data_IF_506817812834
#
_entry.id   IF_506817812834
#
_cell.length_a   1.000
_cell.length_b   1.000
_cell.length_c   1.000
_cell.angle_alpha   90.00
_cell.angle_beta   90.00
_cell.angle_gamma   90.00
#
_symmetry.space_group_name_H-M   'P 1'
#
loop_
_entity.id
_entity.type
_entity.pdbx_description
1 polymer ?
#
# COMPACT_ATOMS: atom_id res chain seq x y z
N UNK A 1 -0.60 14.47 8.61
CA UNK A 1 -1.01 14.42 7.01
C UNK A 1 -0.24 14.50 6.23
N UNK A 2 0.73 14.36 5.60
CA UNK A 2 1.92 14.94 4.80
C UNK A 2 2.37 13.45 3.99
N UNK A 3 2.81 13.96 2.88
CA UNK A 3 3.51 12.83 2.30
C UNK A 3 2.98 11.33 2.07
N UNK A 4 1.88 10.70 1.08
CA UNK A 4 1.23 9.45 0.54
C UNK A 4 2.23 8.97 -0.53
N UNK A 5 3.89 9.02 0.22
CA UNK A 5 4.75 8.24 -1.10
C UNK A 5 4.95 6.62 -0.32
N UNK A 6 3.96 6.27 0.98
CA UNK A 6 4.32 4.64 1.14
C UNK A 6 2.80 4.16 1.43
N UNK A 7 1.77 4.05 0.71
CA UNK A 7 0.68 3.81 1.04
C UNK A 7 0.70 2.23 1.28
N UNK A 8 1.33 1.81 1.13
CA UNK A 8 1.42 0.08 1.67
C UNK A 8 2.54 -0.51 2.66
N UNK A 9 3.37 0.63 2.87
CA UNK A 9 4.38 0.35 4.30
C UNK A 9 4.09 -0.05 5.36
N UNK A 10 4.01 -1.23 6.09
CA UNK A 10 3.35 -1.15 7.41
C UNK A 10 4.92 -0.76 7.92
N UNK A 11 4.61 0.18 9.14
CA UNK A 11 5.59 0.59 9.99
C UNK A 11 5.50 -1.00 11.08
N UNK A 12 6.76 -0.87 11.70
CA UNK A 12 6.27 -1.97 12.61
C UNK A 12 5.59 -1.59 14.03
N UNK A 13 5.31 -2.43 14.02
CA UNK A 13 3.77 -2.23 15.12
C UNK A 13 3.87 -3.35 16.35
N UNK A 14 3.24 -3.11 17.51
CA UNK A 14 2.84 -3.64 18.35
C UNK A 14 1.83 -3.65 19.08
N UNK A 15 1.46 -4.71 20.11
CA UNK A 15 -0.06 -4.81 20.54
C UNK A 15 0.06 -4.76 21.88
N UNK A 16 -0.56 -4.32 22.93
CA UNK A 16 -0.67 -4.03 24.35
C UNK A 16 -1.92 -4.95 24.75
N UNK A 17 -2.15 -6.26 25.00
CA UNK A 17 -3.21 -7.17 25.21
C UNK A 17 -3.11 -6.90 27.01
N UNK A 18 -4.73 -7.15 27.30
CA UNK A 18 -5.45 -6.81 28.50
C UNK A 18 -6.81 -8.50 28.31
N UNK A 19 -6.70 -8.41 30.27
CA UNK A 19 -7.84 -9.69 30.09
C UNK A 19 -9.07 -8.46 30.46
N UNK A 20 -9.93 -9.14 30.04
CA UNK A 20 -11.42 -8.17 30.10
C UNK A 20 -11.62 -7.91 31.56
N UNK A 21 -11.12 -8.15 32.28
CA UNK A 21 -11.64 -7.46 33.54
C UNK A 21 -10.33 -6.39 34.65
N UNK A 22 -9.49 -6.57 33.89
CA UNK A 22 -8.42 -5.76 34.97
C UNK A 22 -7.21 -5.62 33.46
N UNK A 23 -7.24 -4.08 32.99
CA UNK A 23 -6.03 -3.43 32.25
C UNK A 23 -4.66 -3.85 32.81
N UNK A 24 -4.26 -4.74 33.04
CA UNK A 24 -2.66 -5.06 33.78
C UNK A 24 -1.98 -6.15 32.23
N UNK A 25 -1.21 -5.51 32.05
CA UNK A 25 -0.40 -5.96 30.69
C UNK A 25 0.74 -7.38 31.75
N UNK A 26 -0.02 -8.62 31.37
CA UNK A 26 0.90 -9.84 31.67
C UNK A 26 1.18 -10.30 30.65
N UNK A 27 2.22 -9.95 30.15
CA UNK A 27 3.12 -10.85 29.15
C UNK A 27 4.19 -9.96 28.85
N UNK A 28 5.58 -10.37 28.90
CA UNK A 28 6.60 -9.74 29.03
C UNK A 28 6.86 -9.94 27.36
N UNK A 29 6.29 -9.18 26.48
CA UNK A 29 6.81 -9.46 24.72
C UNK A 29 5.74 -8.79 24.12
N UNK A 30 6.35 -7.56 23.30
CA UNK A 30 5.16 -6.94 22.26
C UNK A 30 5.84 -7.90 21.13
N UNK A 31 4.62 -8.47 20.39
CA UNK A 31 4.51 -9.41 19.60
C UNK A 31 3.52 -8.39 18.31
N UNK A 32 3.82 -8.81 17.20
CA UNK A 32 3.60 -8.12 15.89
C UNK A 32 2.19 -9.37 15.57
N UNK A 33 1.75 -10.06 15.91
CA UNK A 33 0.69 -10.27 15.32
C UNK A 33 -1.07 -10.31 16.14
N UNK A 34 -2.10 -10.59 15.19
CA UNK A 34 -3.28 -10.41 15.53
C UNK A 34 -4.02 -11.48 16.61
N UNK A 35 -3.74 -12.20 16.40
CA UNK A 35 -3.85 -13.47 17.20
C UNK A 35 -3.33 -13.84 18.89
N UNK A 36 -3.80 -14.15 19.30
CA UNK A 36 -3.57 -14.16 21.06
C UNK A 36 -2.45 -15.72 21.06
N UNK A 37 -1.72 -15.18 22.00
CA UNK A 37 -0.83 -16.32 22.27
C UNK A 37 -1.22 -17.36 22.70
N UNK A 38 -1.12 -18.65 22.27
CA UNK A 38 -1.82 -19.52 22.68
C UNK A 38 -1.66 -20.15 24.14
N UNK A 39 -0.99 -19.62 25.04
CA UNK A 39 -1.39 -19.51 26.31
C UNK A 39 -2.36 -18.75 27.31
N UNK A 40 -2.94 -17.95 26.35
CA UNK A 40 -3.95 -17.14 26.79
C UNK A 40 -4.73 -16.69 25.40
N UNK A 41 -5.97 -17.51 25.58
CA UNK A 41 -6.98 -17.23 24.09
C UNK A 41 -7.83 -16.49 24.96
N UNK A 42 -8.47 -15.87 25.78
CA UNK A 42 -9.32 -14.95 25.90
C UNK A 42 -8.89 -13.05 26.10
N UNK A 43 -7.80 -13.14 25.89
CA UNK A 43 -7.16 -11.90 25.86
C UNK A 43 -7.26 -11.43 24.72
N UNK A 44 -7.87 -9.71 25.27
CA UNK A 44 -7.47 -8.50 23.58
C UNK A 44 -6.79 -7.70 23.60
N UNK A 45 -6.51 -7.76 22.00
CA UNK A 45 -5.65 -6.58 21.65
C UNK A 45 -6.07 -4.99 22.01
N UNK A 46 -5.51 -4.51 23.44
CA UNK A 46 -6.56 -3.31 23.69
C UNK A 46 -5.81 -2.34 23.09
N UNK A 47 -4.24 -2.00 22.68
CA UNK A 47 -3.90 -0.59 22.48
C UNK A 47 -2.86 -1.32 21.07
N UNK A 48 -2.68 -0.76 20.10
CA UNK A 48 -1.96 -1.08 18.84
C UNK A 48 -1.00 0.28 19.50
N UNK A 49 0.88 -0.12 19.30
CA UNK A 49 1.81 1.03 19.09
C UNK A 49 2.16 1.04 18.09
N UNK A 50 2.51 2.27 16.86
CA UNK A 50 3.17 1.91 16.12
C UNK A 50 4.59 2.82 16.14
N UNK A 51 5.63 2.55 15.61
CA UNK A 51 6.98 3.11 15.80
C UNK A 51 7.00 5.04 15.21
N UNK A 52 7.11 5.91 16.21
CA UNK A 52 7.00 7.13 15.67
C UNK A 52 7.85 7.35 14.58
N UNK A 53 8.73 6.84 14.42
CA UNK A 53 9.18 6.96 13.21
C UNK A 53 9.20 6.99 11.81
N UNK A 54 7.88 6.18 11.35
CA UNK A 54 6.91 6.45 9.94
C UNK A 54 5.80 6.37 10.51
N UNK A 55 5.22 7.41 9.99
CA UNK A 55 4.04 8.16 9.94
C UNK A 55 3.20 7.16 8.85
N UNK A 56 2.77 6.71 8.72
CA UNK A 56 1.47 6.00 7.11
C UNK A 56 0.23 6.30 7.26
N UNK A 57 -0.42 5.74 6.00
CA UNK A 57 -2.05 5.56 5.64
C UNK A 57 -1.82 4.30 6.40
N UNK A 58 -1.04 3.43 6.69
CA UNK A 58 -1.76 2.37 7.85
C UNK A 58 -1.79 2.70 9.72
N UNK A 59 -0.57 3.69 10.08
CA UNK A 59 -0.67 4.06 11.46
C UNK A 59 -1.13 4.69 11.71
N UNK A 60 -2.23 5.85 10.67
CA UNK A 60 -2.77 6.84 11.12
C UNK A 60 -4.66 6.16 11.18
N UNK A 61 -4.80 5.29 10.57
CA UNK A 61 -6.21 4.64 10.61
C UNK A 61 -6.01 3.02 10.90
N UNK A 62 -5.36 2.43 11.75
CA UNK A 62 -4.97 1.17 12.11
C UNK A 62 -5.53 0.59 11.36
N UNK A 63 -5.09 0.00 10.43
CA UNK A 63 -5.48 -0.86 8.99
C UNK A 63 -4.18 -2.27 9.14
N UNK A 64 -4.45 -2.46 10.41
CA UNK A 64 -3.44 -4.10 10.57
C UNK A 64 -4.64 -4.97 10.68
N UNK A 65 -4.06 -6.12 11.24
CA UNK A 65 -5.09 -8.00 11.37
C UNK A 65 -6.11 -7.64 10.45
N UNK A 66 -7.85 -7.71 10.94
CA UNK A 66 -8.73 -7.49 10.11
C UNK A 66 -8.97 -6.84 9.49
N UNK A 67 -8.34 -5.49 8.85
CA UNK A 67 -8.73 -4.33 8.47
C UNK A 67 -7.73 -4.03 7.16
N UNK A 68 -6.59 -5.10 7.60
CA UNK A 68 -5.74 -5.37 6.17
C UNK A 68 -5.86 -5.02 4.51
N UNK A 69 -7.12 -5.78 3.98
CA UNK A 69 -7.81 -5.54 3.26
C UNK A 69 -8.06 -4.34 2.61
N UNK A 70 -7.93 -3.17 3.33
CA UNK A 70 -8.45 -1.84 3.20
C UNK A 70 -7.40 -1.12 2.46
N UNK A 71 -6.40 -1.63 2.92
CA UNK A 71 -5.07 -1.28 1.67
C UNK A 71 -5.23 -1.30 0.70
N UNK A 72 -5.52 -2.93 0.42
CA UNK A 72 -5.65 -3.27 -0.88
C UNK A 72 -6.80 -2.89 -1.61
N UNK A 73 -8.04 -2.37 -1.17
CA UNK A 73 -9.02 -1.59 -1.67
C UNK A 73 -8.81 -0.56 -2.45
N UNK A 74 -8.27 0.87 -1.25
CA UNK A 74 -8.13 1.59 -1.51
C UNK A 74 -6.90 1.61 -2.66
N UNK A 75 -6.20 0.98 -3.36
CA UNK A 75 -5.47 0.76 -4.30
C UNK A 75 -5.70 0.14 -5.47
N UNK A 76 -6.84 -0.39 -5.22
CA UNK A 76 -7.91 -1.20 -6.40
C UNK A 76 -8.74 -0.04 -6.93
N UNK A 77 -9.52 0.80 -5.90
CA UNK A 77 -10.07 2.03 -6.36
C UNK A 77 -9.23 2.72 -7.11
N UNK A 78 -8.13 3.29 -6.48
CA UNK A 78 -6.78 4.15 -7.79
C UNK A 78 -7.10 3.66 -8.61
N UNK A 79 -6.73 2.45 -8.97
CA UNK A 79 -6.63 1.74 -10.32
C UNK A 79 -7.64 2.27 -11.36
N UNK A 80 -9.34 1.82 -10.61
CA UNK A 80 -10.21 1.98 -11.10
C UNK A 80 -10.70 3.05 -11.21
N UNK A 81 -10.47 4.38 -10.63
CA UNK A 81 -10.22 5.90 -11.04
C UNK A 81 -9.70 6.63 -11.89
N UNK A 82 -8.10 6.17 -12.07
CA UNK A 82 -7.11 6.02 -13.35
C UNK A 82 -7.85 5.58 -14.88
N UNK A 83 -8.88 4.32 -14.29
CA UNK A 83 -9.10 3.84 -15.83
C UNK A 83 -10.28 4.80 -16.79
N UNK A 84 -11.06 5.11 -15.60
CA UNK A 84 -12.35 5.68 -15.52
C UNK A 84 -12.06 6.66 -15.65
N UNK A 85 -11.02 7.68 -15.23
CA UNK A 85 -10.44 8.91 -15.49
C UNK A 85 -10.30 8.63 -16.87
N UNK A 86 -9.29 8.10 -17.22
CA UNK A 86 -8.67 7.88 -18.77
C UNK A 86 -10.03 7.43 -19.93
N UNK A 87 -10.83 6.81 -19.73
CA UNK A 87 -12.02 6.97 -20.51
C UNK A 87 -12.74 8.21 -20.83
N UNK A 88 -12.78 9.07 -20.07
CA UNK A 88 -13.83 10.34 -19.83
C UNK A 88 -12.75 11.67 -20.15
N UNK A 89 -11.80 11.63 -19.62
CA UNK A 89 -10.57 12.58 -20.15
C UNK A 89 -10.33 12.23 -21.42
N UNK A 90 -10.14 11.17 -22.48
CA UNK A 90 -10.36 10.84 -23.67
C UNK A 90 -11.23 11.90 -24.44
N UNK A 91 -12.81 11.57 -24.20
CA UNK A 91 -13.37 11.81 -25.03
C UNK A 91 -13.77 13.40 -24.40
N UNK A 92 -13.44 14.20 -23.37
CA UNK A 92 -13.11 15.65 -23.00
C UNK A 92 -12.29 16.17 -24.03
N UNK A 93 -11.34 15.77 -23.82
CA UNK A 93 -9.80 16.25 -24.64
C UNK A 93 -10.05 16.31 -26.27
N UNK A 94 -11.28 15.76 -26.74
CA UNK A 94 -11.38 15.61 -28.15
C UNK A 94 -12.28 16.96 -28.12
N UNK A 95 -13.34 16.88 -27.09
CA UNK A 95 -14.25 18.26 -27.60
C UNK A 95 -13.70 19.71 -27.06
N UNK A 96 -13.08 19.63 -25.71
CA UNK A 96 -12.71 21.36 -25.35
C UNK A 96 -11.34 21.21 -25.51
N UNK A 97 -10.65 20.76 -26.90
CA UNK A 97 -9.59 20.73 -27.44
C UNK A 97 -8.50 20.69 -26.16
N UNK A 98 -7.43 21.09 -26.92
CA UNK A 98 -5.85 19.98 -26.16
C UNK A 98 -5.09 21.22 -24.99
N UNK A 99 -5.26 22.47 -25.25
CA UNK A 99 -5.16 23.63 -24.32
C UNK A 99 -5.80 23.56 -23.36
N UNK A 100 -6.54 24.11 -23.36
CA UNK A 100 -7.54 24.36 -21.77
C UNK A 100 -7.99 23.09 -20.81
N UNK A 101 -8.14 21.89 -21.93
CA UNK A 101 -7.93 20.59 -21.07
C UNK A 101 -7.01 20.64 -19.65
N UNK A 102 -5.80 21.12 -20.30
CA UNK A 102 -4.06 21.02 -19.82
C UNK A 102 -4.58 21.80 -18.25
N UNK A 103 -5.01 23.20 -18.67
CA UNK A 103 -4.73 24.47 -17.23
C UNK A 103 -6.48 23.65 -16.73
N UNK A 104 -7.61 23.14 -17.03
CA UNK A 104 -8.52 23.02 -16.52
C UNK A 104 -7.84 21.79 -15.54
N UNK A 105 -7.40 20.34 -16.02
CA UNK A 105 -6.78 19.07 -15.15
C UNK A 105 -5.80 19.84 -14.28
N UNK A 106 -4.63 21.24 -14.46
CA UNK A 106 -4.10 20.98 -13.61
C UNK A 106 -4.54 21.78 -12.42
N UNK A 107 -5.64 22.65 -12.62
CA UNK A 107 -6.56 23.36 -11.87
C UNK A 107 -6.69 23.09 -10.98
N UNK A 108 -7.61 21.07 -11.31
CA UNK A 108 -8.58 20.61 -10.79
C UNK A 108 -7.66 19.95 -9.40
N UNK A 109 -6.58 19.48 -10.48
CA UNK A 109 -5.96 17.91 -9.87
C UNK A 109 -4.97 18.66 -8.39
N UNK A 110 -4.86 20.02 -8.46
CA UNK A 110 -4.41 21.16 -7.28
C UNK A 110 -5.24 21.49 -6.13
N UNK A 111 -6.33 21.26 -6.86
CA UNK A 111 -7.91 21.55 -5.20
C UNK A 111 -7.79 20.14 -4.84
N UNK A 112 -8.26 18.80 -5.88
CA UNK A 112 -8.62 17.52 -5.21
C UNK A 112 -7.26 17.34 -3.94
N UNK A 113 -6.20 17.71 -4.74
CA UNK A 113 -4.94 17.08 -3.56
C UNK A 113 -4.69 17.52 -2.13
N UNK A 114 -5.53 19.39 -2.32
CA UNK A 114 -5.58 20.19 -1.18
C UNK A 114 -6.64 19.67 -0.71
N UNK A 115 -7.71 19.17 -1.10
CA UNK A 115 -8.86 18.60 -0.22
C UNK A 115 -8.52 17.15 0.50
N UNK A 116 -7.77 16.27 -0.01
CA UNK A 116 -7.22 14.88 0.45
C UNK A 116 -6.67 15.55 1.16
N UNK A 117 -5.60 16.63 1.89
CA UNK A 117 -4.63 16.99 2.80
C UNK A 117 -5.91 17.22 4.05
N UNK A 118 -6.83 17.37 4.14
CA UNK A 118 -7.57 17.51 5.10
C UNK A 118 -8.67 16.69 5.34
N UNK A 119 -8.81 15.68 4.53
CA UNK A 119 -9.02 14.12 4.52
C UNK A 119 -8.75 13.38 6.19
N UNK A 120 -9.99 13.16 7.11
CA UNK A 120 -9.86 12.74 8.26
C UNK A 120 -10.67 11.01 8.47
N UNK A 121 -10.98 10.82 7.00
CA UNK A 121 -11.90 9.21 7.19
C UNK A 121 -10.91 8.60 5.94
N UNK A 122 -10.73 7.32 6.02
CA UNK A 122 -10.21 6.66 4.84
C UNK A 122 -10.47 6.37 3.80
N UNK A 123 -11.82 6.73 3.95
CA UNK A 123 -12.86 6.42 2.60
C UNK A 123 -13.09 7.86 1.84
N UNK A 124 -13.16 9.01 2.65
CA UNK A 124 -13.15 9.53 1.83
C UNK A 124 -11.72 10.13 0.91
N UNK A 125 -10.55 9.58 1.92
CA UNK A 125 -9.16 9.46 1.56
C UNK A 125 -8.85 8.73 0.28
N UNK A 126 -9.70 7.98 0.20
CA UNK A 126 -9.44 6.72 -1.08
C UNK A 126 -10.22 7.50 -2.85
N UNK A 127 -11.17 7.90 -2.48
CA UNK A 127 -12.17 8.39 -3.56
C UNK A 127 -11.61 9.46 -4.02
N UNK A 128 -11.03 10.71 -2.87
CA UNK A 128 -10.64 12.32 -3.79
C UNK A 128 -9.11 11.67 -4.42
N UNK A 129 -8.38 10.71 -3.80
CA UNK A 129 -7.31 10.34 -4.61
C UNK A 129 -7.78 9.79 -5.59
N UNK A 130 -8.42 8.71 -5.66
CA UNK A 130 -8.57 8.39 -6.92
C UNK A 130 -9.56 9.08 -8.44
N UNK A 131 -10.52 10.13 -7.59
CA UNK A 131 -10.91 11.32 -8.53
C UNK A 131 -9.20 12.34 -9.15
N UNK A 132 -8.40 12.57 -8.00
CA UNK A 132 -6.62 12.86 -8.29
C UNK A 132 -6.43 12.26 -9.45
N UNK A 133 -6.11 10.56 -9.63
CA UNK A 133 -5.34 9.78 -10.60
C UNK A 133 -6.20 9.94 -11.44
N UNK A 134 -7.38 10.09 -11.67
CA UNK A 134 -8.06 10.03 -12.96
C UNK A 134 -7.79 11.19 -13.55
N UNK A 135 -7.60 12.56 -13.04
CA UNK A 135 -7.47 13.62 -13.55
C UNK A 135 -5.92 14.10 -14.01
N UNK A 136 -5.19 12.89 -13.36
CA UNK A 136 -3.81 12.95 -13.66
C UNK A 136 -3.40 12.45 -15.11
N UNK A 137 -4.20 11.52 -16.18
CA UNK A 137 -4.13 11.02 -17.14
C UNK A 137 -4.03 12.08 -18.17
N UNK A 138 -4.35 13.10 -18.92
CA UNK A 138 -3.92 14.23 -19.48
C UNK A 138 -2.64 14.49 -19.20
N UNK A 139 -2.53 14.84 -18.08
CA UNK A 139 -1.50 16.11 -17.43
C UNK A 139 -0.10 15.04 -17.74
N UNK A 140 0.23 13.70 -17.74
CA UNK A 140 0.83 12.26 -18.49
C UNK A 140 1.14 12.43 -20.01
N UNK A 141 0.18 12.96 -20.28
CA UNK A 141 0.36 13.08 -22.22
C UNK A 141 1.40 14.20 -22.35
N UNK A 142 1.52 14.97 -21.36
CA UNK A 142 1.85 16.15 -22.05
C UNK A 142 2.96 16.19 -22.68
N UNK A 143 3.93 15.03 -22.91
CA UNK A 143 4.95 15.12 -24.18
C UNK A 143 4.51 15.33 -25.74
N UNK A 144 3.04 14.45 -26.00
CA UNK A 144 3.12 14.77 -27.25
C UNK A 144 1.88 15.94 -27.76
N UNK A 145 1.30 16.72 -26.72
CA UNK A 145 1.19 18.41 -26.28
C UNK A 145 2.48 18.97 -26.73
N UNK A 146 3.57 18.69 -26.24
CA UNK A 146 4.27 19.61 -26.58
C UNK A 146 5.81 19.62 -27.76
N UNK A 147 5.32 18.49 -28.31
CA UNK A 147 5.99 18.02 -29.75
C UNK A 147 5.82 19.03 -30.52
N UNK A 148 4.43 19.54 -31.13
CA UNK A 148 3.59 20.45 -31.90
C UNK A 148 4.64 21.91 -31.85
N UNK A 149 4.56 22.29 -30.36
CA UNK A 149 5.40 23.64 -29.91
C UNK A 149 7.17 23.25 -30.16
N UNK A 150 7.38 22.41 -30.29
CA UNK A 150 9.08 22.42 -30.19
C UNK A 150 9.14 22.38 -31.77
N UNK A 151 8.20 21.84 -32.76
CA UNK A 151 8.40 22.40 -34.00
C UNK A 151 8.14 23.51 -34.71
N UNK A 152 7.42 23.88 -34.22
CA UNK A 152 7.04 25.59 -34.34
C UNK A 152 8.52 26.51 -34.06
N UNK A 153 8.73 26.18 -32.46
CA UNK A 153 9.63 27.00 -32.42
C UNK A 153 11.73 26.75 -33.11
N UNK A 154 11.24 25.25 -33.26
CA UNK A 154 12.10 24.91 -34.12
C UNK A 154 12.70 25.35 -35.50
N UNK A 155 11.74 26.25 -36.24
CA UNK A 155 11.69 26.88 -37.53
C UNK A 155 12.30 28.12 -36.86
N UNK A 156 12.34 28.70 -35.68
CA UNK A 156 12.49 29.74 -35.55
C UNK A 156 14.28 30.22 -34.81
N UNK A 157 14.37 28.66 -33.89
CA UNK A 157 15.59 28.89 -33.47
C UNK A 157 16.61 27.21 -33.42
N UNK A 158 17.33 26.92 -34.28
CA UNK A 158 17.85 26.15 -34.68
C UNK A 158 18.15 24.80 -32.95
N UNK A 159 18.55 25.67 -32.20
CA UNK A 159 19.27 25.23 -30.66
C UNK A 159 18.15 24.66 -29.85
N UNK A 160 16.85 24.87 -29.79
CA UNK A 160 15.84 24.20 -28.82
C UNK A 160 15.89 22.72 -28.64
N UNK A 161 15.90 21.96 -29.96
CA UNK A 161 15.90 20.61 -30.39
C UNK A 161 16.66 19.89 -29.48
N UNK A 162 18.02 20.59 -29.71
CA UNK A 162 19.40 20.28 -28.84
C UNK A 162 19.37 19.56 -27.83
N UNK A 163 18.90 21.18 -26.99
CA UNK A 163 18.77 21.66 -25.81
C UNK A 163 17.83 20.23 -25.08
N UNK A 164 16.80 20.44 -25.29
CA UNK A 164 15.81 19.19 -24.93
C UNK A 164 16.48 17.87 -24.76
N UNK A 165 17.10 17.33 -25.90
CA UNK A 165 17.77 16.13 -26.26
C UNK A 165 18.74 15.83 -25.32
N UNK A 166 19.86 16.79 -24.86
CA UNK A 166 20.03 16.87 -23.85
C UNK A 166 20.00 17.10 -22.72
N UNK A 167 18.97 17.26 -21.96
CA UNK A 167 18.30 17.49 -21.01
C UNK A 167 17.20 15.49 -20.73
N UNK A 168 17.13 15.08 -21.38
CA UNK A 168 16.56 13.52 -21.60
C UNK A 168 17.83 12.78 -21.44
N UNK A 169 18.80 13.22 -21.93
CA UNK A 169 20.36 12.08 -22.37
C UNK A 169 21.07 12.62 -20.44
N UNK A 170 20.85 13.59 -20.18
CA UNK A 170 21.61 14.06 -19.31
C UNK A 170 20.67 13.45 -17.78
N UNK A 171 19.22 13.48 -17.83
CA UNK A 171 18.47 12.50 -16.43
C UNK A 171 18.45 11.77 -17.05
N UNK A 172 18.85 10.44 -17.80
CA UNK A 172 18.71 9.21 -18.20
C UNK A 172 20.25 8.71 -16.80
N UNK A 173 21.40 9.77 -17.99
CA UNK A 173 22.85 9.37 -17.08
C UNK A 173 22.32 9.76 -15.25
N UNK A 174 22.23 10.75 -14.93
CA UNK A 174 21.44 11.09 -13.93
C UNK A 174 21.15 9.82 -13.13
N UNK A 175 20.17 8.79 -13.84
CA UNK A 175 18.95 8.05 -13.39
C UNK A 175 20.22 6.58 -12.78
N UNK A 176 20.89 6.58 -14.03
CA UNK A 176 22.11 5.45 -14.02
C UNK A 176 23.28 5.86 -13.09
N UNK A 177 23.19 7.40 -12.56
CA UNK A 177 24.38 7.27 -11.63
C UNK A 177 23.45 7.07 -10.15
N UNK A 178 22.12 7.10 -10.10
CA UNK A 178 21.56 6.77 -8.94
C UNK A 178 22.37 5.60 -8.24
N UNK A 179 22.16 5.18 -7.26
CA UNK A 179 23.12 3.77 -7.05
C UNK A 179 21.98 3.03 -6.67
N UNK A 180 21.65 2.16 -7.63
CA UNK A 180 20.21 1.07 -7.97
C UNK A 180 20.19 0.85 -6.42
N UNK A 181 18.85 0.72 -6.04
CA UNK A 181 18.28 0.58 -4.95
C UNK A 181 18.43 -0.80 -4.38
N UNK A 182 18.41 -1.86 -5.45
CA UNK A 182 18.72 -3.21 -5.84
C UNK A 182 20.00 -4.15 -4.97
N UNK A 183 20.79 -3.12 -4.88
CA UNK A 183 21.87 -4.10 -3.82
C UNK A 183 22.04 -3.83 -2.72
N UNK A 184 21.36 -2.97 -1.40
CA UNK A 184 20.69 -3.37 -0.54
C UNK A 184 19.37 -4.36 -0.55
N UNK A 185 19.90 -5.69 0.12
CA UNK A 185 18.99 -6.91 -0.41
C UNK A 185 17.63 -6.79 0.02
N UNK A 186 16.51 -6.89 -0.46
CA UNK A 186 15.03 -6.96 -0.43
C UNK A 186 15.23 -8.77 0.27
N UNK A 187 16.42 -9.16 0.53
CA UNK A 187 16.17 -10.29 0.93
C UNK A 187 16.28 -10.34 2.28
N UNK A 188 16.77 -9.60 2.83
CA UNK A 188 16.24 -9.64 4.78
C UNK A 188 15.25 -9.05 4.70
N UNK A 189 14.19 -8.14 4.21
CA UNK A 189 12.65 -8.35 4.43
C UNK A 189 12.17 -9.39 4.03
N UNK A 190 12.34 -10.42 2.78
CA UNK A 190 12.21 -11.53 2.80
C UNK A 190 12.18 -12.87 3.63
N UNK A 191 13.69 -12.83 3.74
CA UNK A 191 14.17 -13.71 4.70
C UNK A 191 13.79 -13.37 6.17
N UNK A 192 13.35 -12.09 6.95
CA UNK A 192 12.70 -11.61 8.26
C UNK A 192 11.25 -12.45 7.88
N UNK A 193 10.71 -11.51 6.50
CA UNK A 193 9.66 -12.64 6.43
C UNK A 193 9.29 -13.67 6.26
N UNK A 194 9.88 -14.35 6.05
CA UNK A 194 10.34 -16.14 5.81
C UNK A 194 10.45 -16.57 6.90
N UNK A 195 11.29 -15.75 8.15
CA UNK A 195 11.99 -16.25 9.54
C UNK A 195 10.43 -16.14 10.10
N UNK A 196 9.87 -15.31 9.59
CA UNK A 196 8.13 -14.89 11.20
C UNK A 196 7.35 -15.69 10.17
N UNK A 197 7.34 -16.15 9.36
CA UNK A 197 5.84 -17.15 8.67
C UNK A 197 6.99 -18.76 9.42
N UNK A 198 7.98 -18.87 9.13
CA UNK A 198 8.68 -20.06 9.75
C UNK A 198 8.25 -20.34 11.20
N UNK A 199 8.37 -19.56 12.03
CA UNK A 199 8.05 -19.00 12.99
C UNK A 199 6.87 -19.34 13.65
N UNK A 200 5.96 -18.80 13.08
CA UNK A 200 4.53 -18.67 13.22
C UNK A 200 3.73 -20.31 12.78
N UNK A 201 4.56 -20.86 11.47
CA UNK A 201 3.97 -22.09 11.44
C UNK A 201 4.43 -22.92 12.63
N UNK A 202 5.90 -23.30 13.16
CA UNK A 202 6.43 -24.09 14.07
C UNK A 202 5.52 -23.50 15.24
N UNK A 203 4.65 -22.62 15.64
CA UNK A 203 3.87 -22.57 17.12
C UNK A 203 2.64 -23.09 16.11
N UNK A 204 2.35 -22.91 15.29
CA UNK A 204 0.50 -23.82 14.75
C UNK A 204 1.16 -24.74 15.15
N UNK A 205 2.33 -25.53 14.42
CA UNK A 205 2.30 -27.17 14.68
C UNK A 205 2.88 -27.21 16.11
N UNK A 206 3.04 -26.58 17.03
CA UNK A 206 3.34 -27.37 18.25
C UNK A 206 2.00 -26.77 19.29
N UNK A 207 0.97 -26.17 18.71
CA UNK A 207 -0.20 -25.91 19.11
C UNK A 207 -1.14 -27.29 19.25
N UNK A 208 -0.78 -27.77 17.89
CA UNK A 208 -1.70 -28.91 16.96
C UNK A 208 -1.17 -30.27 17.85
N UNK A 209 0.21 -30.10 17.95
CA UNK A 209 0.56 -31.59 19.29
C UNK A 209 0.32 -31.31 20.47
N UNK A 210 0.20 -29.97 20.91
CA UNK A 210 -0.54 -29.83 22.64
C UNK A 210 -1.71 -30.55 22.30
N UNK A 211 -2.49 -29.92 21.41
CA UNK A 211 -4.01 -30.09 21.45
C UNK A 211 -3.76 -31.76 21.21
N UNK A 212 -3.29 -32.42 20.54
CA UNK A 212 -3.24 -33.91 20.43
C UNK A 212 -2.49 -34.90 21.31
N UNK A 213 -1.54 -33.71 22.30
CA UNK A 213 -1.62 -34.48 23.75
C UNK A 213 -2.51 -34.26 24.80
N UNK A 214 -3.44 -33.46 24.84
CA UNK A 214 -4.61 -33.13 25.50
C UNK A 214 -5.71 -33.90 25.02
N UNK A 215 -5.84 -34.96 24.21
CA UNK A 215 -7.20 -35.93 23.41
C UNK A 215 -6.51 -37.25 23.73
N UNK A 216 -5.99 -37.85 24.81
CA UNK A 216 -6.22 -38.95 25.49
C UNK A 216 -7.79 -39.06 25.77
N UNK A 217 -8.52 -39.06 24.55
CA UNK A 217 -9.59 -39.96 25.00
C UNK A 217 -10.30 -39.94 23.07
N UNK A 218 -11.23 -41.39 22.99
CA UNK A 218 -12.22 -41.67 21.74
C UNK A 218 -11.95 -41.32 20.34
N UNK A 219 -10.71 -42.63 19.53
CA UNK A 219 -10.87 -42.95 18.03
C UNK A 219 -10.35 -44.14 18.40
N UNK A 220 -10.82 -44.86 18.89
CA UNK A 220 -10.86 -46.36 19.68
C UNK A 220 -11.94 -47.82 19.06
N UNK A 221 -12.97 -46.72 18.19
CA UNK A 221 -13.75 -47.70 17.64
C UNK A 221 -14.42 -47.48 16.39
N UNK A 222 -13.86 -46.85 15.34
CA UNK A 222 -14.64 -46.08 14.08
C UNK A 222 -13.81 -47.16 12.65
N UNK A 223 -12.09 -47.94 13.12
CA UNK A 223 -11.05 -48.50 12.17
C UNK A 223 -11.40 -50.27 11.76
N UNK A 224 -12.61 -50.91 12.27
CA UNK A 224 -12.64 -52.54 12.14
C UNK A 224 -14.05 -52.57 10.99
N UNK A 225 -14.38 -51.56 10.16
CA UNK A 225 -15.45 -51.98 9.60
C UNK A 225 -15.06 -51.57 7.77
N UNK A 226 -14.15 -51.03 7.86
CA UNK A 226 -13.61 -50.68 6.15
C UNK A 226 -12.23 -51.66 5.70
N UNK A 227 -12.14 -52.83 6.60
CA UNK A 227 -11.00 -53.92 6.17
C UNK A 227 -11.86 -55.16 6.10
N UNK A 228 -13.65 -55.20 5.78
CA UNK A 228 -14.00 -56.40 5.48
C UNK A 228 -15.19 -56.12 4.23
N UNK A 229 -14.94 -55.32 3.19
CA UNK A 229 -15.46 -55.24 1.46
C UNK A 229 -14.66 -55.07 0.55
#
# INVERSE_FOLDING_TARGET
MLMNSFGGAIPNWSCQWGNQSSFTVDIHGTYNTCSAPSNYSDLICVRKTFDPSLHTVVSEWDLVCDRDWITQTITTIQMGGLLFGGLVAGQIADMFGRKPTYFLSMLMLFVFNLVAAFSTSWKMFAVLRSIGHGIQNPVARIGVMIVPQIVYVSQHTTGVMYFLCGVMFISTLCLIGVPETGKKSLTDTIAKKKKIYKQSRDSVMTNEIKDNKGFECEYSSHLSVLESL
#
